data_IF_516787851703
#
_entry.id   IF_516787851703
#
_cell.length_a   1.000
_cell.length_b   1.000
_cell.length_c   1.000
_cell.angle_alpha   90.00
_cell.angle_beta   90.00
_cell.angle_gamma   90.00
#
_symmetry.space_group_name_H-M   'P 1'
#
loop_
_entity.id
_entity.type
_entity.pdbx_description
1 polymer ?
#
# COMPACT_ATOMS: atom_id res chain seq x y z
N UNK A 1 11.80 -24.29 -25.41
CA UNK A 1 11.51 -24.92 -23.90
C UNK A 1 12.25 -25.29 -22.87
N UNK A 2 13.31 -24.53 -23.00
CA UNK A 2 14.59 -24.62 -22.07
C UNK A 2 14.72 -22.79 -21.53
N UNK A 3 14.04 -21.36 -22.48
CA UNK A 3 13.78 -20.33 -22.34
C UNK A 3 12.38 -20.34 -21.77
N UNK A 4 11.37 -21.15 -21.53
CA UNK A 4 10.21 -21.37 -20.70
C UNK A 4 10.56 -21.91 -19.45
N UNK A 5 11.71 -22.94 -18.97
CA UNK A 5 12.05 -23.39 -17.57
C UNK A 5 13.03 -22.14 -17.14
N UNK A 6 13.58 -21.12 -17.58
CA UNK A 6 14.56 -20.69 -17.20
C UNK A 6 13.35 -18.83 -16.32
N UNK A 7 12.60 -18.96 -17.65
CA UNK A 7 11.21 -18.10 -17.03
C UNK A 7 10.15 -18.51 -15.51
N UNK A 8 10.02 -19.60 -15.62
CA UNK A 8 9.61 -20.37 -13.95
C UNK A 8 10.26 -20.22 -13.39
N UNK A 9 11.60 -21.01 -13.65
CA UNK A 9 12.55 -20.50 -11.86
C UNK A 9 12.76 -19.08 -11.37
N UNK A 10 12.68 -18.08 -12.45
CA UNK A 10 13.46 -16.87 -12.06
C UNK A 10 12.30 -16.25 -11.21
N UNK A 11 10.81 -16.59 -11.80
CA UNK A 11 9.62 -16.48 -11.24
C UNK A 11 9.12 -16.80 -10.05
N UNK A 12 9.59 -17.76 -9.51
CA UNK A 12 9.30 -18.59 -7.87
C UNK A 12 10.40 -17.67 -7.12
N UNK A 13 12.12 -17.28 -7.82
CA UNK A 13 12.54 -16.96 -6.71
C UNK A 13 11.99 -15.16 -6.28
N UNK A 14 11.04 -14.71 -7.06
CA UNK A 14 10.89 -13.49 -7.08
C UNK A 14 9.81 -12.79 -5.99
N UNK A 15 8.99 -14.53 -6.02
CA UNK A 15 7.56 -14.24 -4.67
C UNK A 15 8.35 -14.39 -3.35
N UNK A 16 9.16 -15.16 -3.06
CA UNK A 16 9.31 -15.32 -1.82
C UNK A 16 9.84 -14.54 -1.29
N UNK A 17 10.89 -13.76 -1.80
CA UNK A 17 11.33 -11.97 -1.73
C UNK A 17 10.43 -11.01 -1.62
N UNK A 18 9.53 -10.90 -2.14
CA UNK A 18 8.04 -10.24 -1.88
C UNK A 18 7.40 -10.21 -1.09
N UNK A 19 7.06 -11.86 -0.55
CA UNK A 19 6.34 -12.17 0.66
C UNK A 19 6.43 -11.70 1.85
N UNK A 20 8.16 -11.76 1.65
CA UNK A 20 9.27 -11.61 3.72
C UNK A 20 9.16 -10.40 3.54
N UNK A 21 8.95 -9.52 1.80
CA UNK A 21 9.31 -7.67 2.28
C UNK A 21 7.60 -7.45 2.84
N UNK A 22 6.59 -7.60 2.00
CA UNK A 22 5.48 -7.20 2.46
C UNK A 22 4.94 -7.57 4.05
N UNK A 23 5.12 -9.05 4.87
CA UNK A 23 5.19 -9.03 5.81
C UNK A 23 6.04 -8.44 6.89
N UNK A 24 6.91 -7.66 6.49
CA UNK A 24 7.65 -6.94 7.25
C UNK A 24 7.64 -5.34 7.05
N UNK A 25 6.43 -5.01 6.52
CA UNK A 25 6.43 -3.78 5.90
C UNK A 25 6.90 -3.45 5.33
N UNK A 26 7.47 -3.57 4.66
CA UNK A 26 8.77 -3.50 3.47
C UNK A 26 8.00 -3.54 1.88
N UNK A 27 8.62 -2.44 1.25
CA UNK A 27 8.45 -2.44 -0.70
C UNK A 27 9.25 -3.80 -1.02
N UNK A 28 8.69 -4.26 -1.49
CA UNK A 28 9.80 -5.69 -2.64
C UNK A 28 10.04 -4.88 -3.94
N UNK A 29 11.07 -4.94 -4.38
CA UNK A 29 11.54 -3.91 -5.57
C UNK A 29 12.17 -4.95 -6.96
N UNK A 30 11.47 -5.52 -7.66
CA UNK A 30 11.88 -6.16 -8.37
C UNK A 30 11.86 -5.12 -10.20
N UNK A 31 13.27 -4.86 -10.42
CA UNK A 31 14.16 -4.58 -11.49
C UNK A 31 13.73 -5.39 -12.82
N UNK A 32 13.57 -4.60 -13.77
CA UNK A 32 13.54 -5.51 -15.45
C UNK A 32 11.99 -6.19 -15.04
N UNK A 33 11.17 -5.66 -14.07
CA UNK A 33 9.94 -6.99 -14.29
C UNK A 33 9.09 -6.96 -15.69
N UNK A 34 9.31 -5.77 -15.90
CA UNK A 34 8.75 -5.25 -17.64
C UNK A 34 10.00 -5.42 -18.87
N UNK A 35 9.97 -6.35 -20.07
CA UNK A 35 11.22 -5.77 -20.74
C UNK A 35 10.78 -4.68 -21.11
N UNK A 36 12.26 -4.04 -21.76
CA UNK A 36 12.38 -2.42 -22.23
C UNK A 36 11.36 -2.15 -23.55
N UNK A 37 11.48 -2.90 -24.63
CA UNK A 37 10.27 -2.85 -25.51
C UNK A 37 8.67 -2.49 -25.06
N UNK A 38 8.13 -3.46 -24.10
CA UNK A 38 7.03 -2.96 -23.60
C UNK A 38 6.98 -1.44 -22.65
N UNK A 39 7.61 -1.24 -22.15
CA UNK A 39 8.34 -0.17 -21.20
C UNK A 39 7.88 1.25 -22.36
N UNK A 40 8.57 1.07 -23.18
CA UNK A 40 8.98 1.92 -24.20
C UNK A 40 7.19 2.09 -25.04
N UNK A 41 6.42 1.07 -25.63
CA UNK A 41 5.55 0.78 -25.84
C UNK A 41 4.24 1.63 -25.36
N UNK A 42 4.45 1.49 -23.46
CA UNK A 42 3.61 2.21 -23.00
C UNK A 42 3.74 3.16 -22.21
N UNK A 43 5.19 3.86 -22.44
CA UNK A 43 5.24 5.37 -22.08
C UNK A 43 5.01 5.99 -23.45
N UNK A 44 4.78 5.40 -24.26
CA UNK A 44 4.58 6.03 -26.17
C UNK A 44 2.55 6.40 -25.91
N UNK A 45 2.15 5.05 -25.29
CA UNK A 45 0.53 4.90 -25.07
C UNK A 45 0.23 6.39 -24.13
N UNK A 46 1.01 6.60 -22.72
CA UNK A 46 0.94 7.27 -22.58
C UNK A 46 0.87 8.48 -22.93
N UNK A 47 1.91 9.07 -23.12
CA UNK A 47 2.08 10.39 -24.31
C UNK A 47 1.44 10.63 -25.19
N UNK A 48 0.71 9.84 -25.82
CA UNK A 48 -0.66 9.93 -26.95
C UNK A 48 -1.53 10.25 -26.30
N UNK A 49 -2.01 9.40 -25.17
CA UNK A 49 -2.92 9.41 -24.44
C UNK A 49 -3.45 11.24 -23.85
N UNK A 50 -1.96 11.27 -23.15
CA UNK A 50 -1.48 12.64 -22.60
C UNK A 50 -1.82 13.93 -23.49
N UNK A 51 -1.17 13.63 -24.73
CA UNK A 51 -1.55 14.84 -25.71
C UNK A 51 -3.08 14.64 -26.24
N UNK A 52 -3.40 13.81 -26.18
CA UNK A 52 -5.41 13.84 -26.42
C UNK A 52 -6.37 14.18 -24.87
N UNK A 53 -5.38 14.89 -24.42
CA UNK A 53 -6.32 15.07 -22.81
C UNK A 53 -7.03 14.28 -22.21
N UNK A 54 -6.34 13.27 -21.90
CA UNK A 54 -7.43 12.29 -21.49
C UNK A 54 -6.46 12.38 -19.85
N UNK A 55 -5.60 12.99 -19.75
CA UNK A 55 -5.04 12.68 -18.22
C UNK A 55 -5.03 14.05 -17.66
N UNK A 56 -5.75 13.69 -16.20
CA UNK A 56 -6.52 15.11 -15.31
C UNK A 56 -5.65 15.37 -14.35
N UNK A 57 -5.76 16.27 -14.07
CA UNK A 57 -5.06 16.83 -12.49
C UNK A 57 -5.71 15.34 -11.51
N UNK A 58 -5.17 15.11 -10.15
CA UNK A 58 -5.57 14.38 -9.31
C UNK A 58 -5.38 14.91 -7.35
N UNK A 59 -6.69 15.32 -7.45
CA UNK A 59 -6.78 16.24 -6.33
C UNK A 59 -6.29 15.13 -4.50
N UNK A 60 -5.46 14.22 -5.28
CA UNK A 60 -4.26 13.66 -4.03
C UNK A 60 -2.96 14.84 -4.37
N UNK A 61 -3.14 15.07 -5.05
CA UNK A 61 -1.53 16.10 -5.43
C UNK A 61 -1.33 17.38 -4.40
N UNK A 62 -0.01 17.59 -4.14
CA UNK A 62 0.92 18.88 -3.34
C UNK A 62 0.34 20.09 -2.48
N UNK A 63 -1.06 20.17 -2.96
CA UNK A 63 -2.03 21.28 -2.65
C UNK A 63 -3.51 21.49 -2.93
N UNK A 64 -4.35 20.33 -2.58
CA UNK A 64 -5.38 20.16 -3.08
C UNK A 64 -6.37 20.63 -1.74
N UNK A 65 -6.15 21.57 -0.83
CA UNK A 65 -6.51 22.35 0.35
C UNK A 65 -8.11 23.16 -0.64
N UNK A 66 -8.15 23.78 -2.01
CA UNK A 66 -9.22 23.97 -2.70
C UNK A 66 -9.12 23.30 -3.68
N UNK A 67 -10.27 22.95 -3.81
CA UNK A 67 -11.02 22.57 -5.20
C UNK A 67 -10.08 22.57 -6.67
N UNK A 68 -10.00 24.05 -6.51
CA UNK A 68 -9.69 24.64 -8.06
C UNK A 68 -8.22 25.84 -8.57
N UNK A 69 -7.29 24.85 -7.94
CA UNK A 69 -5.82 25.05 -7.96
C UNK A 69 -5.30 24.63 -8.30
N UNK A 70 -5.61 23.61 -9.50
CA UNK A 70 -4.53 22.94 -9.89
C UNK A 70 -3.06 23.63 -11.08
N UNK A 71 -1.81 23.19 -10.91
CA UNK A 71 -0.93 24.24 -11.78
C UNK A 71 -0.34 23.00 -12.43
N UNK A 72 0.54 23.56 -13.30
CA UNK A 72 1.39 22.74 -14.35
C UNK A 72 2.50 21.87 -13.63
N UNK A 73 2.43 22.22 -12.17
CA UNK A 73 3.51 21.17 -11.33
C UNK A 73 2.51 19.93 -10.61
N UNK A 74 1.21 19.55 -11.24
CA UNK A 74 0.44 18.79 -10.27
C UNK A 74 0.52 17.42 -10.83
N UNK A 75 0.48 16.78 -10.27
CA UNK A 75 0.77 14.68 -10.13
C UNK A 75 -1.09 14.75 -11.63
N UNK A 76 -0.73 14.64 -12.66
CA UNK A 76 -1.90 13.84 -13.48
C UNK A 76 -1.96 11.91 -13.60
N UNK A 77 -3.31 11.90 -13.60
CA UNK A 77 -4.07 10.48 -14.15
C UNK A 77 -4.75 10.28 -15.03
N UNK A 78 -4.68 8.88 -15.71
CA UNK A 78 -5.52 8.76 -16.11
C UNK A 78 -5.76 6.91 -16.50
N UNK A 79 -7.30 6.82 -16.47
CA UNK A 79 -7.61 5.50 -16.32
C UNK A 79 -7.68 4.63 -17.52
N UNK A 80 -6.40 4.21 -18.55
CA UNK A 80 -6.85 4.04 -19.34
C UNK A 80 -7.70 2.98 -19.88
N UNK A 81 -8.38 2.99 -20.59
CA UNK A 81 -9.67 1.86 -21.16
C UNK A 81 -9.58 1.38 -22.92
N UNK A 82 -10.16 0.22 -23.17
CA UNK A 82 -9.75 -0.24 -24.99
C UNK A 82 -10.37 1.23 -25.65
N UNK A 83 -11.66 2.04 -25.15
CA UNK A 83 -11.92 2.95 -25.78
C UNK A 83 -11.77 4.02 -26.12
N UNK A 84 -10.45 4.70 -25.38
CA UNK A 84 -9.61 5.67 -25.57
C UNK A 84 -8.45 5.85 -27.14
N UNK A 85 -8.50 4.32 -27.47
CA UNK A 85 -7.62 4.09 -28.51
C UNK A 85 -6.14 3.98 -28.14
N UNK A 86 -5.12 4.36 -28.38
CA UNK A 86 -3.84 4.25 -28.18
C UNK A 86 -3.25 2.66 -28.77
N UNK A 87 -2.13 2.26 -27.74
CA UNK A 87 -1.06 0.67 -27.86
C UNK A 87 -1.98 0.12 -27.01
N UNK A 88 -3.47 -0.24 -27.83
CA UNK A 88 -4.20 -1.30 -26.61
C UNK A 88 -3.30 -2.58 -26.78
N UNK A 89 -2.36 -3.31 -27.40
CA UNK A 89 -1.99 -4.19 -27.37
C UNK A 89 -0.85 -4.26 -26.17
N UNK A 90 -0.40 -3.09 -26.11
CA UNK A 90 0.82 -3.13 -24.79
C UNK A 90 0.13 -3.03 -23.76
N UNK A 91 -1.15 -2.29 -23.57
CA UNK A 91 -2.05 -2.47 -22.07
C UNK A 91 -2.55 -3.78 -22.21
N UNK A 92 -3.11 -4.42 -23.14
CA UNK A 92 -3.20 -5.91 -23.17
C UNK A 92 -1.94 -6.71 -22.36
N UNK A 93 -0.31 -6.70 -22.71
CA UNK A 93 0.36 -7.31 -22.56
C UNK A 93 0.65 -7.03 -21.10
N UNK A 94 0.69 -5.60 -20.67
CA UNK A 94 0.48 -5.45 -19.22
C UNK A 94 -0.66 -5.75 -18.27
N UNK A 95 -1.67 -6.20 -18.45
CA UNK A 95 -3.03 -6.60 -17.99
C UNK A 95 -2.30 -8.25 -17.81
N UNK A 96 -1.72 -8.95 -18.55
CA UNK A 96 -1.43 -10.56 -18.79
C UNK A 96 -0.40 -10.74 -17.46
N UNK A 97 0.84 -9.74 -17.32
CA UNK A 97 1.84 -9.72 -16.32
C UNK A 97 1.21 -9.28 -15.13
N UNK A 98 0.25 -8.43 -14.62
CA UNK A 98 -0.65 -8.23 -13.43
C UNK A 98 -1.26 -9.46 -13.03
N UNK A 99 -2.21 -9.81 -13.83
CA UNK A 99 -2.95 -10.94 -13.19
C UNK A 99 -1.82 -12.23 -13.22
N UNK A 100 -1.03 -12.33 -13.98
CA UNK A 100 0.24 -13.69 -13.78
C UNK A 100 1.08 -12.98 -12.10
N UNK A 101 1.29 -11.78 -11.48
CA UNK A 101 1.19 -11.33 -10.15
C UNK A 101 0.59 -11.43 -9.21
N UNK A 102 -0.30 -11.56 -9.62
CA UNK A 102 -1.64 -11.54 -8.97
C UNK A 102 -2.22 -12.95 -8.45
N UNK A 103 -2.27 -13.77 -9.60
CA UNK A 103 -2.73 -15.27 -9.14
C UNK A 103 -1.28 -15.68 -8.25
N UNK A 104 -0.06 -15.45 -8.74
CA UNK A 104 1.30 -15.63 -7.53
C UNK A 104 0.98 -15.26 -6.08
N UNK A 105 0.86 -14.31 -6.03
CA UNK A 105 0.30 -13.84 -4.58
C UNK A 105 -0.77 -14.21 -4.13
N UNK A 106 -1.64 -14.38 -4.81
CA UNK A 106 -2.84 -14.63 -4.19
C UNK A 106 -2.47 -16.78 -3.51
N UNK A 107 -1.76 -17.26 -4.21
CA UNK A 107 -1.34 -18.31 -3.86
C UNK A 107 -0.37 -18.59 -2.70
N UNK A 108 -0.07 -17.33 -2.44
CA UNK A 108 1.11 -17.45 -1.05
C UNK A 108 0.79 -16.66 -0.23
N UNK A 109 0.09 -15.50 0.02
CA UNK A 109 -0.03 -14.55 1.12
C UNK A 109 -1.26 -14.86 1.75
N UNK A 110 -2.12 -16.10 1.30
CA UNK A 110 -2.99 -16.78 2.30
C UNK A 110 -4.08 -15.93 2.67
N UNK A 111 -4.07 -14.83 2.23
CA UNK A 111 -5.43 -13.33 2.54
C UNK A 111 -6.69 -13.96 1.92
N UNK A 112 -6.76 -15.17 0.60
CA UNK A 112 -8.22 -15.36 -0.51
C UNK A 112 -7.67 -14.71 -1.41
N UNK A 113 -9.09 -14.86 -2.09
CA UNK A 113 -9.10 -14.23 -3.22
C UNK A 113 -8.43 -12.66 -3.71
N UNK A 114 -8.13 -12.64 -4.63
CA UNK A 114 -7.27 -11.69 -5.02
C UNK A 114 -7.89 -11.19 -6.31
N UNK A 115 -8.39 -9.60 -6.44
CA UNK A 115 -8.99 -8.84 -7.70
C UNK A 115 -7.47 -7.40 -8.55
N UNK A 116 -6.97 -7.61 -9.62
CA UNK A 116 -6.96 -6.25 -9.39
C UNK A 116 -7.84 -5.24 -10.03
N UNK A 117 -7.77 -4.51 -9.52
CA UNK A 117 -8.63 -3.18 -9.57
C UNK A 117 -8.05 -1.63 -9.40
N UNK A 118 -8.84 -0.49 -9.91
CA UNK A 118 -8.47 0.88 -9.81
C UNK A 118 -6.94 1.07 -10.42
N UNK A 119 -6.70 0.37 -11.69
CA UNK A 119 -5.48 1.08 -12.24
C UNK A 119 -5.44 2.23 -13.23
N UNK A 120 -4.41 2.96 -12.97
CA UNK A 120 -4.74 4.12 -13.31
C UNK A 120 -3.07 4.45 -13.91
N UNK A 121 -2.77 4.86 -15.36
CA UNK A 121 -1.55 5.49 -15.28
C UNK A 121 -1.05 6.95 -14.60
N UNK A 122 -0.43 7.35 -14.31
CA UNK A 122 0.20 8.70 -13.60
C UNK A 122 1.68 9.19 -14.46
N UNK A 123 1.44 10.64 -14.13
CA UNK A 123 2.52 11.14 -14.99
C UNK A 123 2.80 12.69 -13.61
N UNK A 124 4.02 12.65 -13.20
CA UNK A 124 4.30 13.67 -12.40
C UNK A 124 5.39 14.67 -13.42
N UNK A 125 4.69 15.90 -13.79
CA UNK A 125 5.79 16.75 -14.41
C UNK A 125 6.64 17.17 -13.47
N UNK A 126 7.32 17.99 -13.98
CA UNK A 126 8.38 18.91 -12.70
C UNK A 126 7.61 19.46 -11.78
N UNK A 127 8.30 19.42 -10.25
CA UNK A 127 7.46 19.97 -8.82
C UNK A 127 6.04 18.68 -8.43
N UNK A 128 5.93 17.81 -9.46
CA UNK A 128 5.06 16.64 -8.73
C UNK A 128 5.41 16.15 -7.64
N UNK A 129 4.76 16.02 -6.73
CA UNK A 129 5.02 14.92 -5.56
C UNK A 129 3.54 14.24 -5.23
N UNK A 130 3.64 13.64 -4.40
CA UNK A 130 2.40 12.86 -3.73
C UNK A 130 3.09 12.83 -2.19
N UNK A 131 1.98 13.10 -1.28
CA UNK A 131 2.45 13.42 0.09
C UNK A 131 2.24 12.23 1.19
N UNK A 132 2.87 12.11 1.96
CA UNK A 132 3.51 10.90 2.55
C UNK A 132 1.78 10.82 3.35
N UNK A 133 1.34 9.22 3.00
CA UNK A 133 0.25 8.24 3.07
C UNK A 133 0.33 6.96 3.55
N UNK A 134 -0.77 5.91 3.53
CA UNK A 134 -0.93 4.64 3.12
C UNK A 134 -2.45 4.57 2.35
N UNK A 135 -2.23 3.31 1.45
CA UNK A 135 -2.93 3.02 0.80
C UNK A 135 -4.15 2.81 1.01
N UNK A 136 -4.20 1.97 2.14
CA UNK A 136 -5.54 1.64 2.54
C UNK A 136 -5.48 1.68 4.77
N UNK A 137 -6.54 1.64 4.96
CA UNK A 137 -6.93 2.04 6.45
C UNK A 137 -7.86 0.80 7.02
N UNK A 138 -7.82 0.68 8.25
CA UNK A 138 -9.08 -0.40 8.88
C UNK A 138 -10.09 0.43 8.70
N UNK A 139 -11.43 -0.10 8.36
CA UNK A 139 -12.72 0.16 7.92
C UNK A 139 -13.67 1.16 9.36
N UNK A 140 -13.22 0.76 10.48
CA UNK A 140 -13.34 1.56 11.20
C UNK A 140 -12.84 3.06 11.05
N UNK A 141 -11.52 2.93 10.91
CA UNK A 141 -10.56 4.67 10.19
C UNK A 141 -11.48 5.02 9.64
N UNK A 142 -12.07 4.45 8.41
CA UNK A 142 -12.72 5.23 7.68
C UNK A 142 -14.61 5.70 7.68
N UNK A 143 -14.97 5.38 9.08
CA UNK A 143 -16.28 5.06 9.69
C UNK A 143 -17.11 4.89 9.06
N UNK A 144 -18.31 5.38 8.33
CA UNK A 144 -19.38 4.43 8.22
C UNK A 144 -18.82 4.26 6.05
N UNK A 145 -17.92 5.07 5.70
CA UNK A 145 -17.15 4.86 4.39
C UNK A 145 -16.63 3.78 4.08
N UNK A 146 -16.28 2.95 5.21
CA UNK A 146 -15.13 2.02 5.28
C UNK A 146 -15.98 0.83 4.88
N UNK A 147 -17.11 0.60 5.42
CA UNK A 147 -17.72 -0.36 5.36
C UNK A 147 -19.15 -1.15 4.27
N UNK A 148 -18.64 0.29 3.34
CA UNK A 148 -19.41 0.35 2.11
C UNK A 148 -19.45 -0.40 1.30
N UNK A 149 -18.08 -0.82 0.54
CA UNK A 149 -17.81 -1.77 -0.66
C UNK A 149 -17.58 -2.84 -0.01
N UNK A 150 -17.99 -4.32 -0.39
CA UNK A 150 -17.36 -5.55 -0.09
C UNK A 150 -16.10 -5.94 -0.10
N UNK A 151 -15.21 -5.49 -0.90
CA UNK A 151 -13.82 -5.34 -1.35
C UNK A 151 -12.77 -3.99 -0.62
N UNK A 152 -11.52 -4.26 -0.17
CA UNK A 152 -10.79 -3.30 0.30
C UNK A 152 -9.06 -3.57 -0.83
N UNK A 153 -8.05 -2.68 -0.17
CA UNK A 153 -6.59 -2.81 -1.24
C UNK A 153 -5.98 -3.79 -0.51
N UNK A 154 -5.57 -4.62 -0.80
CA UNK A 154 -4.77 -5.52 0.38
C UNK A 154 -3.02 -5.07 -0.24
N UNK A 155 -2.58 -5.36 -1.65
CA UNK A 155 -1.23 -5.52 -2.27
C UNK A 155 -1.47 -3.93 -2.84
N UNK A 156 -0.71 -3.21 -2.90
CA UNK A 156 -0.23 -2.07 -4.08
C UNK A 156 1.18 -2.27 -4.97
N UNK A 157 0.72 -1.99 -6.31
CA UNK A 157 1.79 -2.17 -7.03
C UNK A 157 2.22 -1.21 -7.97
N UNK A 158 3.53 -0.68 -8.35
CA UNK A 158 3.97 0.47 -9.09
C UNK A 158 4.70 -0.02 -10.20
N UNK A 159 4.18 0.10 -11.48
CA UNK A 159 5.50 -0.32 -12.46
C UNK A 159 5.63 1.07 -13.22
N UNK A 160 7.40 1.44 -13.13
CA UNK A 160 8.14 2.56 -13.56
C UNK A 160 7.93 2.56 -14.97
N UNK A 161 7.39 3.37 -15.71
CA UNK A 161 7.29 3.55 -17.00
C UNK A 161 8.68 4.77 -17.23
N UNK A 162 9.51 5.46 -16.74
CA UNK A 162 10.10 6.64 -16.81
C UNK A 162 11.50 6.11 -17.75
N UNK A 163 12.19 7.17 -18.34
CA UNK A 163 13.57 6.19 -18.82
C UNK A 163 14.53 5.20 -18.37
N UNK A 164 15.02 4.98 -19.15
CA UNK A 164 16.13 4.15 -19.00
C UNK A 164 17.25 5.09 -18.60
N UNK A 165 18.29 4.69 -17.30
CA UNK A 165 19.27 5.76 -16.59
C UNK A 165 18.80 6.96 -16.02
N UNK A 166 17.01 6.91 -15.30
CA UNK A 166 16.54 8.46 -15.52
C UNK A 166 17.33 9.26 -14.01
N UNK A 167 17.91 9.06 -12.86
CA UNK A 167 18.75 9.40 -11.92
C UNK A 167 20.02 9.21 -12.61
N UNK A 168 20.55 9.13 -13.55
CA UNK A 168 21.63 9.12 -14.02
C UNK A 168 22.01 10.47 -14.43
N UNK A 169 23.90 10.76 -14.29
CA UNK A 169 24.40 12.20 -15.17
C UNK A 169 24.04 11.88 -16.80
N UNK A 170 23.29 12.77 -17.51
CA UNK A 170 22.82 12.77 -18.97
C UNK A 170 21.47 12.14 -18.89
N UNK A 171 20.59 11.86 -18.22
CA UNK A 171 19.57 11.19 -18.08
C UNK A 171 18.69 11.74 -18.87
N UNK A 172 17.29 11.22 -18.51
CA UNK A 172 16.29 12.01 -18.91
C UNK A 172 15.22 13.00 -17.96
N UNK A 173 15.85 12.52 -16.70
CA UNK A 173 15.28 13.22 -15.67
C UNK A 173 15.77 13.00 -14.29
N UNK A 174 15.00 13.73 -12.81
CA UNK A 174 15.74 13.70 -11.95
C UNK A 174 14.64 13.85 -10.92
N UNK A 175 14.69 13.04 -10.03
CA UNK A 175 13.85 13.42 -8.59
C UNK A 175 12.75 11.92 -8.81
N UNK A 176 11.49 12.26 -8.26
CA UNK A 176 10.29 11.22 -8.28
C UNK A 176 10.44 10.04 -7.50
N UNK A 177 11.47 9.60 -6.85
CA UNK A 177 11.70 8.06 -6.17
C UNK A 177 10.36 8.29 -5.26
N UNK A 178 9.95 6.47 -5.27
CA UNK A 178 8.85 6.39 -4.07
C UNK A 178 9.91 6.34 -2.63
N UNK A 179 9.27 7.65 -1.97
CA UNK A 179 10.16 7.02 -0.65
C UNK A 179 9.25 6.11 0.23
N UNK A 180 9.57 5.27 0.78
CA UNK A 180 9.33 4.17 1.54
C UNK A 180 9.41 4.31 3.09
N UNK A 181 8.82 4.00 4.07
CA UNK A 181 9.39 4.59 5.38
C UNK A 181 8.62 2.69 6.04
N UNK A 182 10.12 2.54 6.18
CA UNK A 182 9.99 0.92 6.48
C UNK A 182 10.42 0.90 7.95
N UNK A 183 9.77 -0.30 8.65
CA UNK A 183 10.41 -0.50 10.05
C UNK A 183 11.28 -1.45 9.92
N UNK A 184 12.61 -0.98 10.38
CA UNK A 184 13.64 -2.28 10.43
C UNK A 184 13.81 -3.84 11.42
N UNK A 185 13.05 -3.42 12.12
CA UNK A 185 12.84 -4.25 13.36
C UNK A 185 11.71 -5.53 13.15
N UNK A 186 10.68 -5.26 12.50
CA UNK A 186 9.57 -5.94 11.97
C UNK A 186 9.86 -7.82 11.81
N UNK A 187 9.28 -8.32 13.03
CA UNK A 187 9.58 -9.71 12.58
C UNK A 187 9.03 -10.21 11.50
N UNK A 188 9.66 -10.69 10.46
CA UNK A 188 8.97 -11.73 9.32
C UNK A 188 7.90 -12.43 9.61
N UNK A 189 7.58 -12.42 10.88
CA UNK A 189 6.66 -13.80 11.24
C UNK A 189 5.08 -13.47 11.24
N UNK A 190 4.45 -13.90 10.40
CA UNK A 190 2.66 -13.51 9.69
C UNK A 190 2.48 -13.14 8.76
N UNK A 191 1.20 -12.72 8.27
CA UNK A 191 0.76 -12.37 7.15
C UNK A 191 1.29 -10.66 6.61
N UNK A 192 1.67 -10.02 7.36
CA UNK A 192 1.63 -8.53 7.68
C UNK A 192 0.78 -8.27 7.19
N UNK A 193 0.14 -6.75 7.50
CA UNK A 193 -1.10 -5.93 7.07
C UNK A 193 -2.37 -6.33 7.07
N UNK A 194 -2.97 -7.42 7.21
CA UNK A 194 -3.88 -8.45 7.46
C UNK A 194 -4.12 -9.40 7.74
N UNK A 195 -4.65 -10.06 9.04
CA UNK A 195 -4.50 -11.43 9.35
C UNK A 195 -6.30 -12.21 9.56
N UNK A 196 -6.52 -13.09 9.66
CA UNK A 196 -7.83 -13.40 9.82
C UNK A 196 -8.95 -12.75 9.19
N UNK A 197 -8.63 -11.76 8.13
CA UNK A 197 -9.30 -10.48 7.83
C UNK A 197 -10.14 -9.22 8.67
N UNK A 198 -8.40 -9.07 9.41
CA UNK A 198 -8.14 -7.93 10.10
C UNK A 198 -7.34 -7.19 9.87
N UNK A 199 -7.29 -5.93 9.68
CA UNK A 199 -6.07 -4.62 8.97
C UNK A 199 -5.31 -4.52 10.17
N UNK A 200 -4.12 -4.78 9.79
CA UNK A 200 -3.25 -4.10 10.51
C UNK A 200 -3.12 -2.49 11.03
N UNK A 201 -3.41 -2.29 12.59
CA UNK A 201 -3.55 -0.98 12.77
C UNK A 201 -2.20 0.18 13.44
N UNK A 202 -1.29 -1.24 13.36
CA UNK A 202 0.22 -0.45 14.36
C UNK A 202 1.68 -2.04 14.64
N UNK A 203 2.34 -1.50 15.42
CA UNK A 203 2.95 -2.71 15.41
C UNK A 203 3.40 -2.25 17.18
N UNK A 204 3.88 -2.93 17.63
CA UNK A 204 3.75 -3.91 19.11
C UNK A 204 5.53 -3.55 19.35
N UNK A 205 6.63 -3.21 19.96
CA UNK A 205 7.84 -3.24 20.27
C UNK A 205 7.83 -4.93 21.57
N UNK A 206 7.71 -5.93 21.64
CA UNK A 206 8.51 -6.93 21.82
C UNK A 206 9.73 -6.81 22.58
N UNK A 207 9.51 -7.80 23.77
CA UNK A 207 10.94 -7.39 25.04
C UNK A 207 12.42 -8.08 24.27
N UNK A 208 12.55 -8.37 23.30
CA UNK A 208 13.36 -8.67 22.41
C UNK A 208 14.25 -7.55 21.57
N UNK A 209 13.53 -6.09 21.45
CA UNK A 209 13.48 -4.69 20.29
C UNK A 209 12.75 -5.03 19.34
N UNK A 210 12.49 -6.57 18.59
CA UNK A 210 11.73 -6.27 17.62
C UNK A 210 10.27 -5.86 17.41
N UNK A 211 9.25 -6.08 16.57
CA UNK A 211 8.54 -5.29 15.95
C UNK A 211 7.70 -6.19 15.68
N UNK A 212 6.35 -6.74 16.74
CA UNK A 212 5.15 -7.56 16.31
C UNK A 212 3.79 -6.65 15.18
N UNK A 213 2.99 -7.09 14.21
CA UNK A 213 2.35 -6.53 13.71
C UNK A 213 0.86 -6.13 14.93
N UNK A 214 0.56 -5.53 15.04
CA UNK A 214 -0.85 -5.49 15.67
C UNK A 214 -1.81 -5.25 15.45
N UNK A 215 -2.81 -6.11 15.16
CA UNK A 215 -4.24 -5.95 14.13
C UNK A 215 -5.40 -5.66 15.26
N UNK A 216 -6.67 -5.23 14.38
CA UNK A 216 -7.41 -4.82 15.30
C UNK A 216 -8.84 -5.66 14.66
N UNK A 217 -9.31 -6.16 15.54
CA UNK A 217 -10.58 -7.47 15.49
C UNK A 217 -11.77 -6.34 16.36
N UNK A 218 -12.71 -6.13 15.13
CA UNK A 218 -13.85 -5.13 15.08
C UNK A 218 -15.11 -6.11 15.42
N UNK A 219 -14.35 -7.32 15.17
CA UNK A 219 -15.98 -8.32 15.54
C UNK A 219 -15.67 -9.15 16.63
N UNK A 220 -15.12 -9.08 17.68
CA UNK A 220 -15.11 -9.66 18.90
C UNK A 220 -16.18 -9.64 19.93
N UNK A 221 -16.96 -10.93 19.79
CA UNK A 221 -18.52 -10.99 20.60
C UNK A 221 -18.08 -11.05 22.18
N UNK A 222 -18.49 -10.13 22.66
CA UNK A 222 -18.21 -9.96 24.26
C UNK A 222 -19.61 -9.40 25.06
N UNK A 223 -19.99 -10.88 25.29
CA UNK A 223 -21.18 -10.65 26.38
C UNK A 223 -21.64 -9.82 27.39
N UNK A 224 -20.60 -9.04 27.98
CA UNK A 224 -20.85 -8.20 28.69
C UNK A 224 -20.73 -6.55 27.81
N UNK A 225 -20.40 -6.54 26.74
CA UNK A 225 -20.57 -5.06 26.08
C UNK A 225 -22.15 -5.38 25.20
N UNK A 226 -22.47 -3.97 26.13
CA UNK A 226 -23.92 -4.39 25.75
C UNK A 226 -24.42 -4.41 23.85
N UNK A 227 -25.65 -4.80 23.37
CA UNK A 227 -25.27 -5.38 21.96
C UNK A 227 -24.63 -6.19 21.18
N UNK A 228 -23.61 -6.84 22.22
CA UNK A 228 -22.70 -8.06 22.02
C UNK A 228 -21.30 -7.76 21.62
N UNK A 229 -20.83 -6.66 20.75
CA UNK A 229 -20.31 -6.22 19.29
C UNK A 229 -19.23 -5.44 20.37
N UNK A 230 -18.40 -5.89 20.87
CA UNK A 230 -16.39 -5.19 20.50
C UNK A 230 -15.44 -4.79 19.77
N UNK A 231 -14.61 -4.22 19.74
CA UNK A 231 -13.44 -4.42 19.40
C UNK A 231 -12.11 -4.47 20.08
N UNK A 232 -10.99 -5.32 19.96
CA UNK A 232 -9.69 -5.82 20.94
C UNK A 232 -8.63 -5.76 19.70
N UNK A 233 -7.35 -4.90 20.33
CA UNK A 233 -6.06 -5.45 20.00
C UNK A 233 -5.29 -6.13 20.17
N UNK A 234 -5.23 -6.97 19.11
CA UNK A 234 -4.07 -8.19 19.48
C UNK A 234 -2.68 -8.36 18.41
N UNK A 235 -1.91 -9.11 18.78
CA UNK A 235 -0.51 -9.36 18.16
C UNK A 235 -0.53 -11.21 17.81
N UNK A 236 0.39 -11.41 17.04
CA UNK A 236 0.76 -12.85 17.04
C UNK A 236 1.66 -13.21 17.40
N UNK A 237 1.76 -14.43 18.84
CA UNK A 237 2.79 -14.94 19.25
C UNK A 237 3.85 -15.79 18.41
N UNK A 238 4.51 -16.80 18.67
CA UNK A 238 5.77 -17.15 17.80
C UNK A 238 5.15 -18.65 17.19
N UNK A 239 3.86 -18.70 17.57
CA UNK A 239 3.16 -19.99 16.78
C UNK A 239 2.12 -19.11 15.83
N UNK A 240 1.72 -18.29 15.98
CA UNK A 240 1.07 -17.24 15.02
C UNK A 240 -0.44 -17.35 15.73
N UNK A 241 -0.43 -17.86 16.83
CA UNK A 241 -2.00 -17.14 17.52
C UNK A 241 -2.01 -15.86 17.95
N UNK A 242 -3.48 -15.53 18.12
CA UNK A 242 -4.02 -14.02 18.20
C UNK A 242 -3.29 -13.83 20.27
N UNK A 243 -2.91 -13.30 20.34
CA UNK A 243 -2.59 -12.77 21.40
C UNK A 243 -3.26 -11.46 22.02
N UNK A 244 -4.21 -11.45 22.60
CA UNK A 244 -4.90 -9.75 22.69
C UNK A 244 -4.19 -9.06 23.82
N UNK A 245 -3.67 -7.91 23.50
CA UNK A 245 -3.44 -6.78 24.11
C UNK A 245 -4.31 -5.83 24.73
N UNK A 246 -5.10 -6.17 24.69
CA UNK A 246 -6.49 -4.87 25.94
C UNK A 246 -7.69 -5.69 25.75
N UNK A 247 -8.30 -5.12 26.88
CA UNK A 247 -9.95 -5.17 27.01
C UNK A 247 -10.64 -5.10 25.99
N UNK A 248 -11.91 -6.01 25.83
CA UNK A 248 -12.92 -5.35 24.57
C UNK A 248 -13.15 -3.72 25.14
N UNK A 249 -12.95 -3.03 23.75
CA UNK A 249 -13.65 -1.74 23.53
C UNK A 249 -14.25 -1.80 22.73
N UNK A 250 -15.24 -0.44 22.63
CA UNK A 250 -16.34 0.14 21.47
C UNK A 250 -15.36 1.07 20.70
N UNK A 251 -15.13 0.87 19.52
CA UNK A 251 -14.92 1.86 18.05
C UNK A 251 -15.83 3.01 18.53
N UNK A 252 -15.62 4.36 18.75
CA UNK A 252 -16.81 5.27 19.07
C UNK A 252 -17.37 5.67 17.43
N UNK A 253 -18.44 5.22 17.35
CA UNK A 253 -19.37 5.84 16.23
C UNK A 253 -19.09 7.28 15.91
N UNK A 254 -18.17 8.07 15.67
CA UNK A 254 -18.06 9.13 15.45
C UNK A 254 -16.55 9.64 15.09
N UNK A 255 -16.37 11.01 14.33
CA UNK A 255 -15.18 11.52 13.73
C UNK A 255 -13.68 11.71 14.65
N UNK A 256 -13.81 10.71 15.88
CA UNK A 256 -12.22 10.89 16.53
C UNK A 256 -11.72 10.24 15.62
N UNK A 257 -10.56 10.51 15.57
CA UNK A 257 -9.19 9.97 14.59
C UNK A 257 -9.03 8.35 15.67
N UNK A 258 -8.95 7.47 14.70
CA UNK A 258 -9.28 6.12 15.00
C UNK A 258 -7.77 6.04 15.57
N UNK A 259 -6.72 6.58 14.94
CA UNK A 259 -5.51 6.30 15.30
C UNK A 259 -5.08 6.55 16.91
N UNK A 260 -5.70 7.94 17.74
CA UNK A 260 -5.79 7.71 19.40
C UNK A 260 -6.64 6.92 20.24
N UNK A 261 -7.47 6.10 19.26
CA UNK A 261 -8.65 5.24 20.07
C UNK A 261 -7.69 4.08 20.72
N UNK A 262 -6.73 3.58 19.74
CA UNK A 262 -5.85 2.60 19.77
C UNK A 262 -4.96 2.73 21.19
N UNK A 263 -4.36 4.02 21.13
CA UNK A 263 -3.42 4.27 22.36
C UNK A 263 -4.24 3.85 23.51
N UNK A 264 -5.65 4.49 23.47
CA UNK A 264 -6.51 4.86 24.56
C UNK A 264 -6.77 3.69 25.31
N UNK A 265 -6.91 2.23 23.96
CA UNK A 265 -7.74 1.42 24.70
C UNK A 265 -6.37 0.44 25.19
N UNK A 266 -5.07 0.94 24.76
CA UNK A 266 -4.16 -0.70 25.62
C UNK A 266 -3.68 -0.10 27.50
N UNK A 267 -3.34 -0.76 27.89
CA UNK A 267 -2.83 -0.94 29.31
C UNK A 267 -1.70 -0.07 28.91
N UNK A 268 -1.44 0.89 30.31
CA UNK A 268 -0.32 2.19 30.36
C UNK A 268 1.27 1.08 29.44
N UNK A 269 1.48 0.09 29.74
CA UNK A 269 2.69 -0.33 29.91
C UNK A 269 2.74 -1.08 27.87
N UNK A 270 1.48 -1.46 27.75
CA UNK A 270 1.28 -1.88 26.37
C UNK A 270 1.46 -0.39 25.57
N UNK A 271 0.81 0.56 26.14
CA UNK A 271 0.62 1.95 25.10
C UNK A 271 1.90 2.45 24.87
N UNK A 272 3.33 2.37 25.49
CA UNK A 272 4.11 2.71 25.44
C UNK A 272 5.10 2.14 24.65
N UNK A 273 4.77 0.42 24.38
CA UNK A 273 5.61 -0.19 23.44
C UNK A 273 4.66 -0.26 21.72
N UNK A 274 3.30 0.14 22.39
CA UNK A 274 2.39 0.56 20.58
C UNK A 274 3.29 1.59 19.71
N UNK A 275 3.33 1.21 18.62
CA UNK A 275 3.83 2.48 17.68
C UNK A 275 2.45 1.94 16.23
N UNK A 276 2.32 3.27 15.42
CA UNK A 276 1.56 3.78 14.75
C UNK A 276 2.24 3.10 13.41
N UNK A 277 1.32 2.75 12.54
CA UNK A 277 2.03 2.13 10.72
C UNK A 277 1.83 3.66 10.52
N UNK A 278 1.51 4.92 10.77
CA UNK A 278 1.95 6.30 10.23
C UNK A 278 2.48 6.70 11.71
N UNK A 279 3.46 7.48 11.65
CA UNK A 279 4.10 8.85 12.64
C UNK A 279 3.05 8.94 12.92
N UNK A 280 2.92 9.72 14.23
CA UNK A 280 1.95 10.58 14.84
C UNK A 280 2.77 11.40 14.87
N UNK A 281 1.76 12.87 14.52
CA UNK A 281 2.20 14.46 13.84
C UNK A 281 2.89 14.63 13.23
N UNK A 282 2.55 14.03 12.03
CA UNK A 282 2.65 14.19 10.36
C UNK A 282 4.27 14.26 10.18
N UNK A 283 4.59 15.21 9.56
CA UNK A 283 6.02 15.70 8.69
C UNK A 283 7.19 15.52 10.63
N UNK A 284 6.48 16.41 11.17
CA UNK A 284 7.37 16.63 12.94
C UNK A 284 7.52 15.10 13.39
N UNK A 285 6.48 14.29 13.30
CA UNK A 285 6.75 12.84 13.54
C UNK A 285 7.51 11.82 13.10
N UNK A 286 7.11 11.53 11.68
CA UNK A 286 8.00 11.38 11.16
C UNK A 286 9.63 11.54 11.14
N UNK A 287 9.81 12.98 11.34
CA UNK A 287 11.24 13.83 11.38
C UNK A 287 11.84 12.80 13.06
N UNK A 288 10.73 12.53 13.70
CA UNK A 288 11.65 12.37 14.87
C UNK A 288 11.92 10.42 14.82
N UNK A 289 11.10 9.59 14.28
CA UNK A 289 10.96 8.41 14.12
C UNK A 289 12.44 8.46 13.03
N UNK A 290 12.40 8.72 12.53
CA UNK A 290 13.53 8.68 11.55
C UNK A 290 14.56 8.95 12.85
N UNK A 291 15.03 10.07 12.96
CA UNK A 291 16.09 10.18 13.78
C UNK A 291 16.42 9.57 15.12
N UNK A 292 15.45 8.61 15.84
CA UNK A 292 15.55 8.13 16.72
C UNK A 292 15.55 6.32 16.10
N UNK A 293 15.84 6.42 14.50
CA UNK A 293 16.02 4.99 13.63
C UNK A 293 14.69 3.89 14.36
N UNK A 294 13.59 4.45 15.03
CA UNK A 294 12.55 3.45 14.45
C UNK A 294 11.59 3.35 13.59
N UNK A 295 12.08 4.18 12.54
CA UNK A 295 11.28 4.31 11.10
C UNK A 295 13.08 4.34 10.34
N UNK A 296 12.94 3.64 8.89
CA UNK A 296 13.82 3.59 8.04
C UNK A 296 13.40 4.58 6.38
N UNK A 297 13.74 5.71 6.18
CA UNK A 297 13.36 5.75 4.56
C UNK A 297 13.77 4.65 3.54
N UNK A 298 13.24 4.05 2.62
CA UNK A 298 13.90 3.86 1.33
C UNK A 298 13.61 4.06 0.34
N UNK A 299 14.53 4.52 -0.40
CA UNK A 299 13.57 5.18 -2.25
C UNK A 299 13.90 4.38 -2.92
N UNK A 300 12.66 4.01 -3.87
CA UNK A 300 12.73 3.44 -5.01
C UNK A 300 12.75 4.05 -5.89
N UNK A 301 13.91 3.98 -6.57
CA UNK A 301 14.20 4.92 -7.94
C UNK A 301 13.19 4.63 -8.95
N UNK A 302 12.60 5.57 -9.79
CA UNK A 302 11.50 5.58 -10.97
C UNK A 302 11.89 4.70 -12.09
N UNK A 303 13.06 3.73 -12.19
CA UNK A 303 13.74 3.69 -13.62
C UNK A 303 12.75 2.58 -14.46
N UNK A 304 12.46 2.76 -15.14
CA UNK A 304 11.75 2.19 -16.54
C UNK A 304 11.71 0.07 -16.33
N UNK A 305 10.34 0.07 -16.61
CA UNK A 305 10.40 -1.28 -15.87
C UNK A 305 10.58 -2.05 -14.79
N UNK A 306 10.86 -1.11 -13.81
CA UNK A 306 10.53 -1.72 -12.22
C UNK A 306 9.40 -1.85 -11.74
N UNK A 307 9.28 -2.93 -10.80
CA UNK A 307 8.27 -3.39 -10.31
C UNK A 307 7.96 -2.92 -8.86
N UNK A 308 7.48 -1.80 -7.81
CA UNK A 308 7.42 -1.79 -6.39
C UNK A 308 6.14 -2.56 -6.21
N UNK A 309 6.29 -3.30 -5.55
CA UNK A 309 4.87 -4.22 -4.92
C UNK A 309 5.10 -3.97 -3.11
N UNK A 310 3.65 -3.55 -2.68
CA UNK A 310 3.96 -3.26 -1.01
C UNK A 310 2.54 -3.28 -0.53
N UNK A 311 2.96 -3.80 0.75
CA UNK A 311 1.02 -3.77 1.69
C UNK A 311 0.50 -2.72 1.43
N UNK A 312 -0.74 -2.61 0.87
CA UNK A 312 -1.42 -1.42 0.77
C UNK A 312 -1.64 -0.29 2.52
N UNK A 313 -1.75 -1.11 3.86
CA UNK A 313 -1.99 -1.39 4.61
C UNK A 313 -0.78 -0.85 5.51
N UNK A 314 0.23 -1.69 5.66
CA UNK A 314 1.30 -1.84 6.44
C UNK A 314 2.58 -0.70 5.93
N UNK A 315 2.70 -0.12 4.80
CA UNK A 315 3.68 0.89 4.46
C UNK A 315 3.18 2.30 4.00
N UNK A 316 3.69 3.40 5.34
CA UNK A 316 3.49 4.41 4.40
C UNK A 316 4.61 4.57 3.72
N UNK A 317 4.14 6.02 2.81
CA UNK A 317 5.30 6.12 1.97
C UNK A 317 4.90 7.39 1.06
N UNK A 318 5.65 8.30 0.08
CA UNK A 318 5.54 9.09 -0.59
C UNK A 318 6.04 9.42 -1.87
N UNK A 319 5.54 10.16 -2.95
CA UNK A 319 6.65 10.46 -3.99
C UNK A 319 7.13 11.55 -3.21
N UNK A 320 8.20 11.72 -3.81
CA UNK A 320 9.08 12.79 -3.86
C UNK A 320 9.29 13.64 -4.96
N UNK A 321 9.30 15.06 -5.13
CA UNK A 321 9.24 15.87 -5.96
C UNK A 321 9.93 15.44 -7.14
N UNK A 322 9.64 15.47 -8.53
CA UNK A 322 9.92 15.44 -9.67
C UNK A 322 11.06 16.42 -10.18
N UNK A 323 12.00 16.44 -10.30
CA UNK A 323 13.04 17.58 -10.51
C UNK A 323 13.34 17.82 -12.03
N UNK A 324 13.24 16.97 -12.59
CA UNK A 324 13.50 17.45 -14.54
C UNK A 324 12.92 16.11 -14.74
N UNK A 325 12.15 16.19 -16.14
CA UNK A 325 11.70 15.11 -16.94
C UNK A 325 9.94 15.28 -16.65
N UNK A 326 9.43 14.01 -17.03
CA UNK A 326 8.48 13.63 -16.67
C UNK A 326 8.39 11.76 -16.15
N UNK A 327 8.14 11.98 -14.86
CA UNK A 327 8.36 10.71 -14.18
C UNK A 327 6.81 9.58 -14.59
N UNK A 328 7.21 8.49 -15.23
CA UNK A 328 5.90 8.08 -15.08
C UNK A 328 5.50 6.74 -15.02
N UNK A 329 4.18 6.28 -14.60
CA UNK A 329 4.26 4.98 -14.18
C UNK A 329 2.86 4.34 -14.35
N UNK A 330 2.25 3.23 -13.84
CA UNK A 330 1.36 2.67 -14.36
C UNK A 330 0.98 1.93 -12.93
N UNK A 331 -0.23 2.58 -12.19
CA UNK A 331 -0.21 1.94 -10.63
C UNK A 331 -1.65 0.99 -10.43
N UNK A 332 -1.57 0.31 -9.52
CA UNK A 332 -3.25 -0.37 -8.92
C UNK A 332 -3.14 -0.93 -8.11
N UNK A 333 -4.10 -1.64 -7.69
CA UNK A 333 -4.29 -2.08 -6.45
C UNK A 333 -4.93 -3.59 -6.47
N UNK A 334 -4.43 -4.41 -5.62
CA UNK A 334 -5.21 -5.45 -5.82
C UNK A 334 -5.94 -5.77 -4.72
N UNK A 335 -7.48 -6.19 -4.48
CA UNK A 335 -8.29 -6.28 -3.59
C UNK A 335 -8.21 -7.33 -3.33
N UNK A 336 -8.83 -7.74 -1.52
CA UNK A 336 -9.56 -8.77 -0.71
C UNK A 336 -11.01 -8.17 -0.58
N UNK A 337 -11.76 -9.34 -0.39
CA UNK A 337 -12.62 -9.15 0.44
C UNK A 337 -12.75 -8.70 2.00
N UNK A 338 -13.12 -7.82 2.27
CA UNK A 338 -13.41 -7.24 3.46
C UNK A 338 -14.08 -8.53 4.51
N UNK A 339 -13.71 -8.04 5.66
CA UNK A 339 -14.73 -9.11 6.75
C UNK A 339 -16.35 -8.76 6.49
N UNK A 340 -16.99 -10.05 6.32
CA UNK A 340 -18.26 -10.09 6.16
C UNK A 340 -18.63 -9.60 7.70
N UNK A 341 -20.11 -9.01 7.96
CA UNK A 341 -20.50 -8.68 9.07
C UNK A 341 -20.63 -10.65 9.37
N UNK A 342 -20.51 -10.31 10.80
CA UNK A 342 -20.72 -11.77 11.66
C UNK A 342 -22.34 -11.97 11.63
N UNK A 343 -22.63 -13.03 11.13
CA UNK A 343 -24.31 -13.65 11.41
C UNK A 343 -25.01 -13.58 12.62
N UNK A 344 -24.14 -13.16 13.90
CA UNK A 344 -24.67 -12.85 14.94
C UNK A 344 -24.83 -11.20 15.38
N UNK A 345 -24.00 -10.59 14.39
CA UNK A 345 -24.52 -8.92 14.40
C UNK A 345 -25.84 -8.53 13.66
N UNK A 346 -26.16 -7.51 14.79
CA UNK A 346 -27.66 -7.25 14.26
C UNK A 346 -29.03 -7.72 14.94
N UNK A 347 -28.93 -9.17 14.96
CA UNK A 347 -29.35 -10.12 15.74
C UNK A 347 -29.58 -9.38 17.15
N UNK A 348 -30.24 -8.76 17.91
CA UNK A 348 -30.61 -8.19 19.45
C UNK A 348 -30.05 -9.47 20.27
N UNK A 349 -29.05 -9.04 20.99
CA UNK A 349 -28.44 -10.18 22.06
C UNK A 349 -29.72 -10.50 22.72
#
# INVERSE_FOLDING_TARGET
MAALLACCAAAAASSRGALGALARGQPHVEPRFLPAELVRALRADCEWLRARGHFRPSGLSNAAVRANAFGDGDRLVCTPTAALGGDAAARAELARRVEALRARLEAELGRGPLAVRELYASAHPRGAALPLHVDERHEEAKGARGWRTPTRRSVSWLLYLSADGWDRPGGAGAGGALRAYVRPRARPHGPGGAHAGNLQVGWRRADDGLLDAVFLDCWLRAPDVPGGCASALYSLDARGEPVRLCAPFRTAAGNAPVDRLYERALPPDEAVRFCRVEPAGGAAGLAAALASGAVEAIDVRPEGGTLALFDSVALPHEVQPTRAGTRWAVAGWMHEAQQPFPEWFGRGA
#
